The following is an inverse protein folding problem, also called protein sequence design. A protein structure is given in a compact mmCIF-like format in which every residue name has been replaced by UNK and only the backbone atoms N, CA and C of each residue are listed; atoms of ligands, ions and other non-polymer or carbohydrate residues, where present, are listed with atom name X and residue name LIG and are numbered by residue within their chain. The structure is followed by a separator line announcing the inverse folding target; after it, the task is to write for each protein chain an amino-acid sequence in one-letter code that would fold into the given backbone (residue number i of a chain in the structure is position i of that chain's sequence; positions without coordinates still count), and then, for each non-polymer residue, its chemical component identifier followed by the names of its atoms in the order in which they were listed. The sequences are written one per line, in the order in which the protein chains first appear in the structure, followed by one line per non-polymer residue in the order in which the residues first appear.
data_IF_849612800464
#
_entry.id   IF_849612800464
#
_cell.length_a   1.000
_cell.length_b   1.000
_cell.length_c   1.000
_cell.angle_alpha   90.00
_cell.angle_beta   90.00
_cell.angle_gamma   90.00
#
_symmetry.space_group_name_H-M   'P 1'
#
loop_
_entity.id
_entity.type
_entity.pdbx_description
1 polymer ?
#
# COMPACT_ATOMS: atom_id res chain seq x y z
N UNK A 1 -4.71 25.94 -12.17
CA UNK A 1 -3.88 25.19 -12.27
C UNK A 1 -2.65 25.26 -14.01
N UNK A 2 -1.57 24.90 -13.98
CA UNK A 2 -0.96 25.10 -14.92
C UNK A 2 -1.16 24.17 -15.66
N UNK A 3 -1.23 23.78 -17.48
CA UNK A 3 -0.95 22.76 -17.99
C UNK A 3 0.45 22.20 -18.29
N UNK A 4 0.89 20.98 -17.40
CA UNK A 4 1.87 20.67 -18.32
C UNK A 4 1.83 19.33 -19.41
N UNK A 5 2.72 20.03 -20.10
CA UNK A 5 2.55 19.25 -21.35
C UNK A 5 3.80 18.10 -21.42
N UNK A 6 3.28 16.98 -21.79
CA UNK A 6 3.74 15.94 -22.19
C UNK A 6 3.58 14.19 -22.02
N UNK A 7 4.21 13.33 -22.30
CA UNK A 7 3.81 12.01 -22.24
C UNK A 7 3.60 11.68 -20.80
N UNK A 8 2.89 10.77 -20.75
CA UNK A 8 3.14 9.86 -19.14
C UNK A 8 4.34 9.21 -19.10
N UNK A 9 5.21 8.79 -17.47
CA UNK A 9 6.53 7.83 -17.86
C UNK A 9 5.30 6.36 -18.48
N UNK A 10 4.42 6.12 -18.28
CA UNK A 10 3.96 4.69 -18.57
C UNK A 10 3.43 4.81 -19.91
N UNK A 11 2.75 6.23 -20.76
CA UNK A 11 3.28 6.15 -22.19
C UNK A 11 4.60 6.10 -23.01
N UNK A 12 5.34 6.74 -22.61
CA UNK A 12 7.10 6.67 -23.18
C UNK A 12 7.12 4.73 -22.56
N UNK A 13 7.12 4.24 -21.36
CA UNK A 13 7.55 3.12 -21.53
C UNK A 13 6.67 1.87 -22.53
N UNK A 14 5.19 2.27 -22.76
CA UNK A 14 4.47 1.98 -23.56
C UNK A 14 5.17 1.61 -25.55
N UNK A 15 6.34 3.04 -25.65
CA UNK A 15 6.66 2.68 -27.07
C UNK A 15 7.74 2.79 -26.96
N UNK A 16 8.72 2.70 -25.61
CA UNK A 16 10.42 2.92 -25.66
C UNK A 16 10.57 1.69 -24.47
N UNK A 17 10.04 0.45 -24.28
CA UNK A 17 10.07 -0.13 -23.21
C UNK A 17 11.57 -0.95 -23.02
N UNK A 18 12.53 -0.32 -23.55
CA UNK A 18 14.01 -0.19 -23.35
C UNK A 18 14.56 0.68 -22.36
N UNK A 19 13.44 1.98 -22.14
CA UNK A 19 14.06 2.35 -21.41
C UNK A 19 13.37 2.04 -19.95
N UNK A 20 12.99 1.39 -19.64
CA UNK A 20 12.40 0.63 -18.16
C UNK A 20 13.44 0.71 -16.92
N UNK A 21 14.67 0.79 -17.48
CA UNK A 21 15.95 1.16 -16.11
C UNK A 21 15.96 2.29 -15.82
N UNK A 22 15.87 3.69 -16.91
CA UNK A 22 16.02 4.19 -16.69
C UNK A 22 14.51 5.17 -16.00
N UNK A 23 13.56 4.47 -16.06
CA UNK A 23 12.33 5.14 -15.58
C UNK A 23 12.05 4.97 -14.06
N UNK A 24 12.67 3.29 -13.96
CA UNK A 24 12.88 2.68 -12.17
C UNK A 24 14.11 3.47 -11.70
N UNK A 25 14.98 4.43 -11.95
CA UNK A 25 15.48 4.97 -11.39
C UNK A 25 14.95 6.46 -11.40
N UNK A 26 14.18 6.70 -12.28
CA UNK A 26 13.23 8.36 -12.09
C UNK A 26 12.91 8.61 -11.24
N UNK A 27 11.73 7.21 -11.15
CA UNK A 27 10.94 7.05 -10.33
C UNK A 27 10.95 7.07 -8.72
N UNK A 28 11.94 6.20 -8.39
CA UNK A 28 13.20 5.87 -7.37
C UNK A 28 13.77 7.30 -6.81
N UNK A 29 14.24 7.87 -7.64
CA UNK A 29 14.38 9.67 -7.44
C UNK A 29 13.54 10.34 -6.95
N UNK A 30 12.26 10.11 -7.68
CA UNK A 30 11.06 11.03 -7.45
C UNK A 30 10.57 11.01 -6.00
N UNK A 31 10.72 9.71 -5.53
CA UNK A 31 10.26 9.00 -4.73
C UNK A 31 11.11 9.62 -3.35
N UNK A 32 12.51 9.71 -3.40
CA UNK A 32 13.24 10.14 -2.18
C UNK A 32 13.07 11.36 -2.09
N UNK A 33 13.02 12.07 -3.66
CA UNK A 33 12.76 13.67 -3.01
C UNK A 33 11.71 13.80 -2.89
N UNK A 34 10.41 13.44 -2.54
CA UNK A 34 9.01 13.81 -2.02
C UNK A 34 9.36 12.94 -0.67
N UNK A 35 10.11 12.35 -0.21
CA UNK A 35 10.24 12.13 1.46
C UNK A 35 11.17 13.06 2.19
N UNK A 36 12.12 13.70 1.31
CA UNK A 36 12.69 15.09 1.88
C UNK A 36 11.83 15.70 2.43
N UNK A 37 10.73 15.91 2.13
CA UNK A 37 9.54 16.83 2.45
C UNK A 37 8.92 16.34 3.06
N UNK A 38 8.90 17.34 4.59
CA UNK A 38 8.31 17.45 5.88
C UNK A 38 7.03 17.10 5.53
N UNK A 39 5.40 16.53 5.97
CA UNK A 39 4.44 17.16 5.71
C UNK A 39 3.45 18.08 6.58
N UNK A 40 3.05 18.76 5.65
CA UNK A 40 2.53 20.20 6.49
C UNK A 40 1.80 20.06 7.15
N UNK A 41 1.22 20.78 7.69
CA UNK A 41 0.06 21.07 9.40
C UNK A 41 -1.07 20.32 8.73
N UNK A 42 -2.27 20.21 9.02
CA UNK A 42 -3.88 19.86 8.81
C UNK A 42 -3.35 18.70 7.58
N UNK A 43 -2.40 17.84 7.46
CA UNK A 43 -2.19 16.77 6.27
C UNK A 43 -3.01 15.80 6.98
N UNK A 44 -4.05 15.07 6.62
CA UNK A 44 -4.58 13.66 6.81
C UNK A 44 -3.35 12.46 7.21
N UNK A 45 -3.35 12.32 8.04
CA UNK A 45 -2.74 10.97 8.59
C UNK A 45 -2.90 9.28 8.04
N UNK A 46 -1.96 8.86 7.21
CA UNK A 46 -1.77 7.79 7.05
C UNK A 46 -1.98 6.80 8.22
N UNK A 47 -1.99 5.40 8.02
CA UNK A 47 -2.01 4.51 9.42
C UNK A 47 -0.69 4.21 9.60
N UNK A 48 0.48 3.97 8.36
CA UNK A 48 1.69 4.00 8.61
C UNK A 48 2.37 4.92 9.14
N UNK A 49 3.20 5.05 10.20
CA UNK A 49 4.01 6.05 11.57
C UNK A 49 4.44 6.93 10.14
N UNK A 50 5.40 8.03 10.50
CA UNK A 50 5.94 9.02 9.86
C UNK A 50 5.43 10.69 9.80
N UNK A 51 6.45 11.40 9.13
CA UNK A 51 6.26 12.95 9.06
C UNK A 51 6.42 13.59 8.07
N UNK A 52 6.80 12.95 6.47
CA UNK A 52 6.57 13.33 5.17
C UNK A 52 5.47 13.26 4.47
N UNK A 53 5.39 13.71 3.36
CA UNK A 53 4.41 13.87 2.61
C UNK A 53 4.68 12.33 1.93
N UNK A 54 3.80 11.60 1.96
CA UNK A 54 2.81 10.44 0.80
C UNK A 54 2.55 10.97 -0.27
N UNK A 55 2.28 10.71 -1.44
CA UNK A 55 1.47 10.26 -2.58
C UNK A 55 0.50 9.45 -2.66
N UNK A 56 0.58 8.21 -1.97
CA UNK A 56 0.26 6.87 -2.05
C UNK A 56 -0.41 6.57 -3.45
N UNK A 57 -0.42 7.16 -4.80
CA UNK A 57 -0.79 6.54 -6.22
C UNK A 57 0.63 6.66 -7.11
N UNK A 58 1.84 7.26 -6.88
CA UNK A 58 3.04 7.76 -7.14
C UNK A 58 3.76 6.40 -8.51
N UNK A 59 3.16 6.38 -8.97
CA UNK A 59 3.22 5.57 -10.63
C UNK A 59 3.88 5.78 -12.02
N UNK A 60 4.53 5.27 -13.09
CA UNK A 60 4.34 6.05 -14.08
C UNK A 60 3.47 6.30 -14.64
N UNK A 61 2.14 5.93 -14.35
CA UNK A 61 1.11 7.34 -15.20
C UNK A 61 0.73 8.42 -14.48
N UNK A 62 1.40 8.35 -13.33
CA UNK A 62 1.19 10.05 -12.44
C UNK A 62 2.56 10.35 -12.37
N UNK A 63 3.37 10.68 -13.40
CA UNK A 63 4.24 10.97 -13.92
C UNK A 63 4.58 11.17 -15.50
N UNK A 64 4.43 13.02 -15.38
CA UNK A 64 4.29 13.44 -17.00
C UNK A 64 6.19 13.72 -16.89
N UNK A 65 6.50 13.33 -18.28
CA UNK A 65 7.62 13.81 -18.86
C UNK A 65 7.47 14.97 -19.47
N UNK A 66 7.60 16.17 -18.94
CA UNK A 66 7.49 17.69 -19.47
C UNK A 66 8.94 17.66 -19.61
N UNK A 67 8.99 18.73 -20.82
CA UNK A 67 10.37 19.24 -21.62
C UNK A 67 11.51 19.97 -20.37
N UNK A 68 11.03 20.66 -19.29
CA UNK A 68 11.63 20.93 -17.76
C UNK A 68 12.06 20.09 -17.06
N UNK A 69 11.10 18.40 -17.38
CA UNK A 69 11.67 17.09 -16.06
C UNK A 69 10.41 17.20 -15.99
N UNK A 70 10.39 15.44 -14.93
CA UNK A 70 9.11 14.95 -15.17
C UNK A 70 8.46 15.88 -14.09
N UNK A 71 7.31 15.59 -13.89
CA UNK A 71 6.19 16.34 -13.11
C UNK A 71 5.16 15.17 -12.28
N UNK A 72 4.80 15.43 -11.20
CA UNK A 72 4.55 14.46 -10.64
C UNK A 72 2.49 15.09 -10.28
N UNK A 73 2.00 14.12 -10.78
CA UNK A 73 0.38 14.75 -10.48
C UNK A 73 0.12 13.68 -9.78
N UNK A 74 -1.62 14.07 -9.58
CA UNK A 74 -3.21 13.29 -8.76
C UNK A 74 -2.60 12.97 -7.70
N UNK A 75 -2.42 14.56 -7.20
CA UNK A 75 -2.52 14.36 -5.66
C UNK A 75 -3.61 13.88 -4.05
N UNK A 76 -4.63 13.75 -5.15
CA UNK A 76 -5.50 13.40 -4.60
C UNK A 76 -5.66 12.38 -3.20
N UNK A 77 -4.96 11.75 -3.16
CA UNK A 77 -4.58 10.91 -2.57
C UNK A 77 -3.40 10.98 -1.26
N UNK A 78 -3.18 12.09 -1.18
CA UNK A 78 -1.52 12.82 -0.56
C UNK A 78 -2.17 12.55 1.01
N UNK A 79 -1.13 11.97 1.71
CA UNK A 79 -1.40 12.18 3.38
C UNK A 79 0.19 12.04 3.62
N UNK A 80 -0.07 12.10 5.86
CA UNK A 80 1.53 12.44 6.18
C UNK A 80 1.63 11.10 6.64
N UNK A 81 2.95 10.03 6.67
CA UNK A 81 3.41 9.06 6.97
C UNK A 81 5.12 8.80 6.87
N UNK A 82 4.79 7.57 7.10
CA UNK A 82 6.26 7.13 6.76
C UNK A 82 6.47 6.65 5.23
N UNK A 83 7.83 7.02 4.41
CA UNK A 83 8.36 6.47 3.58
C UNK A 83 8.18 5.17 3.05
N UNK A 84 8.06 4.23 3.85
CA UNK A 84 7.62 2.77 3.34
C UNK A 84 6.35 2.78 2.95
N UNK A 85 5.49 3.04 3.08
CA UNK A 85 3.80 3.25 2.69
C UNK A 85 3.76 3.51 1.79
N UNK A 86 4.43 4.61 0.73
CA UNK A 86 4.89 5.16 -0.96
C UNK A 86 4.95 3.53 -1.68
N UNK A 87 6.80 3.74 -0.63
CA UNK A 87 6.48 2.08 -1.20
C UNK A 87 6.46 0.64 -1.59
N UNK A 88 5.52 0.58 -0.38
CA UNK A 88 4.25 -0.37 -0.39
C UNK A 88 3.37 -0.55 -1.18
N UNK A 89 2.96 0.86 -2.07
CA UNK A 89 2.21 1.15 -2.88
C UNK A 89 2.39 0.68 -4.28
N UNK A 90 3.89 1.42 -4.55
CA UNK A 90 3.83 1.10 -6.21
C UNK A 90 4.48 -0.50 -6.19
N UNK A 91 4.74 -1.48 -4.92
CA UNK A 91 4.77 -2.43 -5.15
C UNK A 91 3.37 -3.18 -5.28
N UNK A 92 2.71 -2.61 -4.46
CA UNK A 92 1.04 -3.24 -4.78
C UNK A 92 0.49 -3.23 -6.40
N UNK A 93 1.04 -1.77 -6.80
CA UNK A 93 0.36 -1.70 -7.91
C UNK A 93 0.90 -2.45 -9.12
N UNK A 94 1.90 -2.55 -9.03
CA UNK A 94 3.25 -3.12 -9.55
C UNK A 94 2.89 -4.70 -9.60
N UNK A 95 2.50 -5.01 -8.51
CA UNK A 95 2.42 -6.67 -8.27
C UNK A 95 0.62 -6.93 -9.17
N UNK A 96 -0.22 -6.28 -9.09
CA UNK A 96 -1.39 -6.28 -9.49
C UNK A 96 -1.62 -6.07 -11.15
N UNK A 97 -0.89 -5.16 -11.84
CA UNK A 97 -0.79 -4.84 -13.00
C UNK A 97 -0.76 -6.38 -13.99
N UNK A 98 -1.94 -6.20 -14.86
CA UNK A 98 -2.44 -7.02 -15.79
C UNK A 98 -2.56 -8.61 -15.54
N UNK A 99 -3.57 -7.98 -14.52
CA UNK A 99 -4.22 -9.68 -13.74
C UNK A 99 -6.02 -9.53 -13.66
N UNK A 100 -6.31 -8.33 -14.76
CA UNK A 100 -7.98 -8.25 -14.84
C UNK A 100 -8.44 -8.80 -16.03
N UNK A 101 -7.00 -9.30 -17.06
CA UNK A 101 -7.43 -9.58 -17.94
C UNK A 101 -7.70 -11.35 -18.43
N UNK A 102 -8.96 -11.53 -19.12
CA UNK A 102 -9.59 -13.00 -19.15
C UNK A 102 -9.64 -12.84 -20.81
N UNK A 103 -8.34 -14.00 -21.01
CA UNK A 103 -8.54 -14.17 -22.51
C UNK A 103 -9.67 -14.96 -23.01
N UNK A 104 -10.21 -14.91 -23.39
CA UNK A 104 -11.51 -15.46 -23.82
C UNK A 104 -11.42 -16.30 -25.12
N UNK A 105 -9.93 -17.19 -25.41
CA UNK A 105 -9.71 -17.54 -26.46
C UNK A 105 -7.93 -18.23 -26.68
N UNK A 106 -7.82 -19.38 -27.44
CA UNK A 106 -6.10 -20.10 -26.84
C UNK A 106 -5.63 -18.85 -28.06
N UNK A 107 -6.02 -18.02 -29.20
CA UNK A 107 -4.59 -17.11 -29.75
C UNK A 107 -4.65 -16.06 -28.83
N UNK A 108 -5.80 -15.45 -27.64
CA UNK A 108 -5.47 -14.62 -26.97
C UNK A 108 -5.13 -14.85 -25.41
N UNK A 109 -5.05 -16.33 -25.33
CA UNK A 109 -3.84 -16.96 -24.14
C UNK A 109 -2.55 -16.63 -24.48
N UNK A 110 -2.23 -17.17 -25.87
CA UNK A 110 -0.89 -17.25 -26.12
C UNK A 110 -0.30 -16.09 -26.67
N UNK A 111 -1.08 -15.07 -26.89
CA UNK A 111 -1.07 -14.00 -26.86
C UNK A 111 -0.54 -13.21 -25.45
N UNK A 112 -1.43 -13.37 -24.55
CA UNK A 112 -0.97 -13.10 -23.38
C UNK A 112 -0.17 -13.67 -22.75
N UNK A 113 0.03 -15.11 -22.87
CA UNK A 113 1.18 -15.88 -22.19
C UNK A 113 2.48 -15.02 -23.11
N UNK A 114 2.69 -14.18 -23.99
CA UNK A 114 3.96 -13.88 -24.68
C UNK A 114 4.09 -12.60 -24.12
N UNK A 115 2.87 -11.71 -24.49
CA UNK A 115 2.86 -10.28 -23.91
C UNK A 115 3.02 -10.12 -22.23
N UNK A 116 2.42 -11.17 -21.42
CA UNK A 116 2.72 -11.49 -19.96
C UNK A 116 4.34 -11.86 -19.45
N UNK A 117 4.58 -12.34 -20.40
CA UNK A 117 6.14 -12.71 -20.20
C UNK A 117 7.12 -11.31 -20.56
N UNK A 118 6.79 -10.94 -21.61
CA UNK A 118 7.38 -9.09 -21.32
C UNK A 118 6.98 -8.31 -20.59
N UNK A 119 5.83 -8.30 -20.15
CA UNK A 119 5.33 -7.39 -18.77
C UNK A 119 6.03 -7.56 -17.54
N UNK A 120 6.02 -8.86 -17.51
CA UNK A 120 6.53 -10.26 -16.17
C UNK A 120 8.11 -9.40 -15.76
N UNK A 121 8.93 -9.30 -17.29
CA UNK A 121 10.13 -8.64 -17.57
C UNK A 121 10.31 -7.55 -16.99
N UNK A 122 9.53 -6.77 -17.47
CA UNK A 122 9.45 -5.26 -17.31
C UNK A 122 9.08 -5.03 -16.01
N UNK A 123 7.96 -5.54 -15.55
CA UNK A 123 7.73 -5.54 -14.04
C UNK A 123 9.28 -5.51 -13.17
N UNK A 124 9.73 -6.87 -13.25
CA UNK A 124 11.09 -7.11 -12.58
C UNK A 124 11.82 -6.26 -13.03
N UNK A 125 12.29 -5.49 -14.21
CA UNK A 125 13.14 -4.50 -13.64
C UNK A 125 12.55 -3.13 -13.31
N UNK A 126 11.55 -2.87 -13.13
CA UNK A 126 10.75 -1.99 -12.68
C UNK A 126 11.10 -1.77 -10.94
N UNK A 127 10.61 -2.84 -10.83
CA UNK A 127 10.79 -3.42 -9.02
C UNK A 127 12.17 -3.29 -8.83
N UNK A 128 13.52 -3.95 -9.81
CA UNK A 128 14.72 -4.12 -9.31
C UNK A 128 15.22 -2.82 -9.05
N UNK A 129 14.90 -2.04 -10.08
CA UNK A 129 15.65 -0.79 -10.15
C UNK A 129 14.95 0.66 -9.75
N UNK A 130 13.35 0.58 -8.38
CA UNK A 130 13.10 1.33 -7.49
C UNK A 130 13.45 0.48 -6.39
N UNK A 131 13.00 -0.90 -6.03
CA UNK A 131 13.11 -1.29 -4.50
C UNK A 131 14.82 -1.85 -4.39
N UNK A 132 16.13 -1.07 -4.17
CA UNK A 132 16.46 -1.42 -3.69
C UNK A 132 16.48 -2.14 -2.59
N UNK A 133 17.84 -2.47 -2.03
CA UNK A 133 17.98 -3.08 -0.34
C UNK A 133 17.43 -2.42 0.77
N UNK A 134 17.61 -1.12 1.14
CA UNK A 134 16.69 -0.36 2.00
C UNK A 134 15.32 -0.02 1.81
N UNK A 135 15.01 0.45 0.21
CA UNK A 135 13.81 0.55 -0.23
C UNK A 135 12.80 -0.92 0.34
N UNK A 136 13.34 -1.78 -0.16
CA UNK A 136 12.78 -3.03 -0.37
C UNK A 136 12.46 -3.36 1.20
N UNK A 137 13.11 -3.17 1.97
CA UNK A 137 13.06 -3.89 3.52
C UNK A 137 11.76 -2.50 3.93
N UNK A 138 11.81 -1.33 3.72
CA UNK A 138 10.75 -0.41 4.24
C UNK A 138 9.71 -0.72 3.50
N UNK A 139 9.58 -0.88 2.31
CA UNK A 139 8.52 -1.14 1.71
C UNK A 139 7.70 -2.56 2.51
N UNK A 140 8.39 -3.70 2.71
CA UNK A 140 8.20 -4.88 2.99
C UNK A 140 7.49 -4.54 4.63
N UNK A 141 7.65 -3.81 5.30
CA UNK A 141 7.33 -3.52 6.66
C UNK A 141 5.98 -2.91 6.47
N UNK A 142 6.43 -1.77 5.73
CA UNK A 142 4.95 -1.29 5.80
C UNK A 142 3.46 -1.86 4.63
N UNK A 143 4.12 -2.72 4.25
CA UNK A 143 3.47 -3.81 3.57
C UNK A 143 1.79 -4.56 3.89
N UNK A 144 1.96 -5.02 5.18
CA UNK A 144 0.50 -4.95 5.42
C UNK A 144 -0.61 -4.09 5.93
N UNK A 145 0.12 -3.27 6.78
CA UNK A 145 -0.76 -1.82 7.09
C UNK A 145 -1.13 -1.22 6.00
N UNK A 146 -0.42 -1.01 4.73
CA UNK A 146 -0.88 -0.22 3.59
C UNK A 146 -1.65 -0.89 2.83
N UNK A 147 -2.01 -2.28 2.62
CA UNK A 147 -2.47 -3.35 2.08
C UNK A 147 -3.97 -3.50 2.72
N UNK A 148 -4.20 -3.52 3.97
CA UNK A 148 -5.44 -3.23 4.37
C UNK A 148 -5.93 -1.77 4.50
N UNK A 149 -4.75 -1.23 4.14
CA UNK A 149 -5.88 0.42 3.36
C UNK A 149 -6.19 0.28 1.96
N UNK A 150 -5.34 0.02 1.61
CA UNK A 150 -5.50 -0.31 0.02
C UNK A 150 -6.84 -0.84 -0.36
N UNK A 151 -7.37 -2.65 0.34
CA UNK A 151 -8.41 -3.26 0.27
C UNK A 151 -9.60 -2.69 0.94
N UNK A 152 -9.50 -1.64 1.89
CA UNK A 152 -10.68 -1.02 1.79
C UNK A 152 -11.55 0.03 0.72
N UNK A 153 -10.47 0.68 0.00
CA UNK A 153 -11.08 0.85 -1.25
C UNK A 153 -11.66 0.16 -1.97
N UNK A 154 -13.40 0.79 -2.63
CA UNK A 154 -13.84 0.64 -3.50
C UNK A 154 -14.00 0.02 -4.58
N UNK A 155 -13.13 1.07 -5.19
CA UNK A 155 -12.69 0.27 -6.30
C UNK A 155 -11.66 -0.14 -6.77
N UNK A 156 -10.65 -1.22 -5.81
CA UNK A 156 -10.23 -2.33 -5.68
C UNK A 156 -10.81 -3.36 -6.74
N UNK A 157 -10.43 -4.15 -7.65
CA UNK A 157 -10.91 -5.19 -8.42
C UNK A 157 -10.76 -6.30 -7.49
N UNK A 158 -11.87 -7.46 -7.61
CA UNK A 158 -11.26 -8.40 -7.29
C UNK A 158 -10.22 -9.40 -7.37
N UNK A 159 -9.19 -9.37 -8.55
CA UNK A 159 -8.17 -9.38 -9.02
C UNK A 159 -7.06 -9.00 -8.39
N UNK A 160 -7.04 -7.56 -8.58
CA UNK A 160 -6.03 -6.51 -7.78
C UNK A 160 -6.49 -6.99 -6.02
N UNK A 161 -7.37 -7.41 -5.03
CA UNK A 161 -7.56 -7.56 -4.39
C UNK A 161 -6.41 -8.92 -3.72
N UNK A 162 -6.81 -10.29 -4.92
CA UNK A 162 -6.15 -11.03 -4.54
C UNK A 162 -4.75 -11.21 -4.23
N UNK A 163 -4.50 -10.14 -5.57
CA UNK A 163 -2.63 -9.60 -6.47
C UNK A 163 -2.27 -9.26 -4.80
N UNK A 164 -2.92 -8.44 -3.88
CA UNK A 164 -2.14 -7.57 -2.95
C UNK A 164 -2.02 -8.56 -2.00
N UNK A 165 -2.88 -9.64 -1.75
CA UNK A 165 -3.02 -10.29 -1.03
C UNK A 165 -2.02 -11.36 -0.82
N UNK A 166 -1.63 -12.37 -2.12
CA UNK A 166 -0.98 -12.91 -2.29
C UNK A 166 0.72 -12.41 -2.33
N UNK A 167 0.95 -10.89 -2.14
CA UNK A 167 2.02 -10.43 -2.01
C UNK A 167 2.45 -10.37 -0.64
N UNK A 168 1.55 -9.42 0.21
CA UNK A 168 1.51 -9.83 1.20
C UNK A 168 2.02 -11.16 2.23
N UNK A 169 1.26 -12.15 1.65
CA UNK A 169 1.37 -13.47 2.19
C UNK A 169 3.16 -14.28 1.84
N UNK A 170 3.70 -13.78 0.37
CA UNK A 170 4.75 -14.11 -0.13
C UNK A 170 5.99 -13.22 0.48
N UNK A 171 5.90 -11.88 1.11
CA UNK A 171 6.82 -11.09 1.59
C UNK A 171 6.59 -11.12 2.84
N UNK A 172 5.82 -11.18 3.76
CA UNK A 172 5.77 -11.03 4.90
C UNK A 172 5.20 -12.70 5.66
N UNK A 173 4.80 -13.31 4.99
CA UNK A 173 4.17 -14.76 5.72
C UNK A 173 2.72 -14.33 6.15
N UNK A 174 1.92 -13.12 6.66
CA UNK A 174 1.08 -12.81 7.27
C UNK A 174 -0.52 -13.14 6.42
N UNK A 175 -1.48 -13.92 7.04
CA UNK A 175 -2.67 -13.94 6.00
C UNK A 175 -3.19 -12.63 6.40
N UNK A 176 -3.45 -11.84 5.61
CA UNK A 176 -4.84 -10.64 5.37
C UNK A 176 -6.43 -11.27 5.63
N UNK A 177 -6.83 -10.70 6.30
CA UNK A 177 -8.37 -11.83 6.73
C UNK A 177 -9.19 -11.01 5.23
N UNK A 178 -10.31 -11.42 4.75
CA UNK A 178 -10.91 -11.04 3.80
C UNK A 178 -11.72 -10.30 4.18
N UNK A 179 -11.96 -8.93 3.09
CA UNK A 179 -12.66 -7.83 3.89
C UNK A 179 -14.36 -8.32 3.97
N UNK A 180 -14.30 -8.02 5.18
CA UNK A 180 -15.79 -8.62 5.48
C UNK A 180 -16.14 -9.64 6.83
N UNK A 181 -15.23 -10.11 7.43
CA UNK A 181 -15.16 -10.75 8.15
C UNK A 181 -14.24 -9.97 9.56
N UNK A 182 -15.29 -8.75 10.29
CA UNK A 182 -14.75 -8.17 11.07
C UNK A 182 -14.80 -9.38 12.60
N UNK A 183 -13.53 -9.90 12.54
CA UNK A 183 -13.17 -10.68 13.75
C UNK A 183 -13.86 -10.01 15.16
N UNK A 184 -15.15 -10.58 16.05
CA UNK A 184 -15.51 -10.24 16.83
C UNK A 184 -14.68 -11.17 17.76
N UNK A 185 -13.31 -10.24 18.26
CA UNK A 185 -12.75 -10.93 19.07
C UNK A 185 -13.68 -10.60 20.61
N UNK A 186 -14.83 -11.74 20.69
CA UNK A 186 -15.26 -12.06 22.07
C UNK A 186 -13.99 -12.44 23.51
N UNK A 187 -14.09 -11.57 24.10
CA UNK A 187 -13.51 -11.53 25.11
C UNK A 187 -14.12 -12.63 25.69
N UNK A 188 -13.28 -14.05 26.11
CA UNK A 188 -13.71 -15.06 26.71
C UNK A 188 -13.30 -14.75 27.87
N UNK A 189 -13.82 -13.97 29.04
CA UNK A 189 -13.65 -13.84 30.52
C UNK A 189 -13.50 -15.11 31.07
N UNK A 190 -12.93 -15.60 31.00
CA UNK A 190 -12.92 -16.89 32.13
C UNK A 190 -13.57 -16.91 33.27
N UNK A 191 -14.44 -16.56 33.77
CA UNK A 191 -15.35 -16.56 34.82
C UNK A 191 -14.63 -17.85 36.09
N UNK A 192 -14.22 -17.65 37.63
CA UNK A 192 -14.35 -18.77 38.26
C UNK A 192 -15.63 -18.63 38.97
N UNK A 193 -16.59 -19.57 38.67
CA UNK A 193 -17.97 -19.61 39.89
C UNK A 193 -17.57 -19.83 41.39
N UNK A 194 -18.19 -19.28 41.90
CA UNK A 194 -18.23 -19.81 43.30
C UNK A 194 -19.30 -19.12 44.40
N UNK A 195 -20.35 -19.77 45.04
CA UNK A 195 -21.25 -20.19 45.23
C UNK A 195 -21.63 -19.21 45.78
N UNK A 196 -23.01 -18.68 46.05
CA UNK A 196 -23.86 -18.03 46.66
C UNK A 196 -23.89 -18.63 48.81
N UNK A 197 -23.57 -17.36 49.38
CA UNK A 197 -24.02 -17.44 50.80
C UNK A 197 -24.35 -16.07 51.61
N UNK A 198 -25.62 -15.90 51.35
CA UNK A 198 -26.46 -15.19 52.36
C UNK A 198 -25.94 -13.96 53.24
N UNK A 199 -27.34 -12.59 53.69
CA UNK A 199 -26.55 -11.60 54.25
C UNK A 199 -26.70 -11.97 55.76
N UNK A 200 -25.74 -11.30 56.56
CA UNK A 200 -25.51 -11.32 57.62
C UNK A 200 -25.23 -9.26 58.75
N UNK A 201 -25.80 -8.78 58.92
CA UNK A 201 -26.05 -7.40 59.59
C UNK A 201 -25.09 -6.24 60.10
N UNK A 202 -26.06 -5.18 60.48
CA UNK A 202 -25.49 -3.89 60.71
C UNK A 202 -24.90 -4.08 62.20
N UNK A 203 -23.49 -3.44 62.10
CA UNK A 203 -23.49 -2.50 63.43
C UNK A 203 -22.29 -1.52 63.03
N UNK A 204 -22.26 -0.48 62.98
CA UNK A 204 -21.95 0.92 63.96
C UNK A 204 -20.49 1.36 63.99
N UNK A 205 -20.63 2.61 63.58
CA UNK A 205 -19.08 3.29 63.94
C UNK A 205 -19.21 3.45 66.19
N UNK A 206 -18.13 3.80 66.37
CA UNK A 206 -17.38 5.17 66.12
C UNK A 206 -15.97 5.62 66.41
N UNK A 207 -15.73 6.39 65.81
CA UNK A 207 -14.90 7.70 66.13
C UNK A 207 -13.69 7.62 67.41
N UNK A 208 -12.17 7.22 67.03
CA UNK A 208 -11.60 8.98 67.55
C UNK A 208 -10.11 8.78 67.26
N UNK A 209 -9.70 10.46 67.12
CA UNK A 209 -8.50 11.21 67.42
C UNK A 209 -6.93 10.27 67.02
N UNK A 210 -6.06 10.98 66.73
CA UNK A 210 -5.34 12.04 66.73
C UNK A 210 -4.64 12.47 65.95
#
# INVERSE_FOLDING_TARGET
MERVEGPTMLDDLGSHPWRVDRHARTLARLHRELHAIAAPEGLAAHPWPGDVVLHLDLHPANVILAPAGPVVIDWTNARRGGAGADLAEVWMIVAALGRDADPSGLADRLREAVVGRVEGRIRARLLAGFLDGDARDQAREALPTSAEVRLRDPHVSPAEAEAIRALVRQETGERLSPVGEVSGRRASSSGPGRRDGRPGRRSRCPCRRR
#
